data_IF_926582819804
#
_entry.id   IF_926582819804
#
_cell.length_a   1.000
_cell.length_b   1.000
_cell.length_c   1.000
_cell.angle_alpha   90.00
_cell.angle_beta   90.00
_cell.angle_gamma   90.00
#
_symmetry.space_group_name_H-M   'P 1'
#
loop_
_entity.id
_entity.type
_entity.pdbx_description
1 polymer ?
#
# COMPACT_ATOMS: atom_id res chain seq x y z
N UNK A 1 52.98 70.10 -12.94
CA UNK A 1 51.42 69.60 -12.52
C UNK A 1 50.77 69.22 -13.49
N UNK A 2 50.29 69.14 -14.90
CA UNK A 2 49.57 69.38 -15.32
C UNK A 2 49.52 67.47 -15.79
N UNK A 3 50.73 66.81 -16.23
CA UNK A 3 51.43 65.43 -16.49
C UNK A 3 50.46 64.92 -15.59
N UNK A 4 51.08 64.75 -14.33
CA UNK A 4 50.64 64.26 -12.62
C UNK A 4 48.79 64.34 -12.84
N UNK A 5 48.19 64.95 -12.90
CA UNK A 5 46.69 65.29 -13.49
C UNK A 5 46.35 64.84 -14.08
N UNK A 6 46.79 64.62 -15.53
CA UNK A 6 46.55 63.83 -16.80
C UNK A 6 46.61 62.18 -16.39
N UNK A 7 47.79 61.63 -15.45
CA UNK A 7 47.92 60.60 -15.36
C UNK A 7 47.07 59.50 -14.64
N UNK A 8 46.89 60.64 -13.09
CA UNK A 8 45.80 60.52 -12.38
C UNK A 8 44.50 60.46 -12.95
N UNK A 9 43.95 61.04 -13.99
CA UNK A 9 42.43 60.68 -14.65
C UNK A 9 42.40 59.47 -15.39
N UNK A 10 43.66 59.14 -16.01
CA UNK A 10 44.23 57.92 -16.84
C UNK A 10 43.77 56.89 -16.14
N UNK A 11 44.43 56.63 -15.03
CA UNK A 11 43.92 55.59 -13.66
C UNK A 11 42.91 55.81 -13.07
N UNK A 12 42.48 56.92 -13.02
CA UNK A 12 40.76 56.81 -12.30
C UNK A 12 40.04 56.54 -13.17
N UNK A 13 40.07 56.51 -15.02
CA UNK A 13 39.30 55.90 -15.36
C UNK A 13 39.39 54.40 -15.67
N UNK A 14 40.57 54.03 -15.78
CA UNK A 14 41.11 52.52 -15.63
C UNK A 14 40.22 51.41 -14.57
N UNK A 15 40.80 52.28 -13.45
CA UNK A 15 40.01 51.27 -12.63
C UNK A 15 38.64 51.67 -12.37
N UNK A 16 37.62 52.77 -12.95
CA UNK A 16 36.27 52.79 -12.90
C UNK A 16 35.86 51.57 -13.85
N UNK A 17 36.40 51.46 -15.50
CA UNK A 17 36.35 50.35 -16.22
C UNK A 17 36.13 48.93 -15.72
N UNK A 18 37.13 48.44 -14.34
CA UNK A 18 37.58 47.51 -14.01
C UNK A 18 36.06 47.14 -12.82
N UNK A 19 35.03 47.79 -12.40
CA UNK A 19 34.03 47.79 -11.59
C UNK A 19 32.81 47.05 -12.97
N UNK A 20 32.74 47.63 -13.86
CA UNK A 20 31.55 47.09 -14.78
C UNK A 20 31.58 45.61 -15.12
N UNK A 21 32.72 44.75 -15.05
CA UNK A 21 32.78 43.32 -15.73
C UNK A 21 32.53 42.30 -14.60
N UNK A 22 32.57 43.10 -13.14
CA UNK A 22 32.66 41.99 -12.01
C UNK A 22 30.67 41.57 -11.91
N UNK A 23 29.78 42.29 -12.11
CA UNK A 23 28.52 42.40 -12.15
C UNK A 23 28.00 41.14 -12.68
N UNK A 24 28.10 39.53 -12.73
CA UNK A 24 27.13 38.95 -13.21
C UNK A 24 26.62 38.29 -12.11
N UNK A 25 25.44 38.79 -12.61
CA UNK A 25 23.79 38.81 -12.19
C UNK A 25 23.57 37.23 -11.69
N UNK A 26 23.06 36.88 -10.49
CA UNK A 26 22.64 35.46 -10.76
C UNK A 26 21.96 35.03 -11.59
N UNK A 27 22.16 33.56 -11.60
CA UNK A 27 21.56 33.21 -12.60
C UNK A 27 20.35 32.08 -12.18
N UNK A 28 19.14 32.50 -12.10
CA UNK A 28 18.54 31.61 -11.73
C UNK A 28 16.93 30.77 -12.78
N UNK A 29 16.93 29.82 -12.97
CA UNK A 29 15.57 28.74 -13.25
C UNK A 29 15.20 28.54 -12.69
N UNK A 30 14.18 27.83 -12.79
CA UNK A 30 12.93 26.67 -12.41
C UNK A 30 12.30 25.95 -13.04
N UNK A 31 12.44 24.46 -12.57
CA UNK A 31 11.41 23.43 -12.78
C UNK A 31 10.00 23.16 -12.03
N UNK A 32 9.44 22.79 -12.77
CA UNK A 32 7.95 22.43 -12.51
C UNK A 32 7.38 21.04 -12.22
N UNK A 33 8.29 19.94 -11.66
CA UNK A 33 8.25 18.49 -11.26
C UNK A 33 6.93 18.00 -11.45
N UNK A 34 5.80 18.51 -10.54
CA UNK A 34 4.81 17.94 -11.18
C UNK A 34 4.37 17.62 -12.81
N UNK A 35 4.87 18.93 -13.42
CA UNK A 35 4.33 18.37 -14.60
C UNK A 35 5.26 18.08 -15.67
N UNK A 36 6.31 17.81 -14.67
CA UNK A 36 7.59 16.81 -15.90
C UNK A 36 6.99 15.30 -15.16
N UNK A 37 6.60 15.01 -14.19
CA UNK A 37 5.82 13.42 -13.62
C UNK A 37 4.19 13.15 -14.33
N UNK A 38 3.54 14.26 -15.01
CA UNK A 38 2.32 13.97 -15.43
C UNK A 38 2.86 13.86 -16.93
N UNK A 39 4.18 14.02 -17.59
CA UNK A 39 4.49 14.29 -19.20
C UNK A 39 5.31 12.47 -18.77
N UNK A 40 5.54 11.88 -18.13
CA UNK A 40 6.37 10.77 -18.00
C UNK A 40 5.10 9.59 -18.03
N UNK A 41 5.28 9.04 -19.41
CA UNK A 41 4.37 7.82 -19.93
C UNK A 41 4.14 6.58 -18.81
N UNK A 42 5.17 6.42 -18.10
CA UNK A 42 5.62 5.21 -17.16
C UNK A 42 4.81 5.44 -16.29
N UNK A 43 5.05 7.16 -15.65
CA UNK A 43 4.37 7.63 -14.23
C UNK A 43 2.72 7.52 -14.51
N UNK A 44 2.33 7.98 -15.32
CA UNK A 44 0.94 8.24 -16.09
C UNK A 44 0.15 6.93 -15.85
N UNK A 45 0.94 5.94 -16.54
CA UNK A 45 0.47 4.09 -16.39
C UNK A 45 0.42 3.37 -14.70
N UNK A 46 1.28 3.66 -14.34
CA UNK A 46 1.71 3.19 -13.06
C UNK A 46 0.74 4.02 -11.71
N UNK A 47 0.43 5.18 -12.40
CA UNK A 47 -0.46 5.30 -10.78
C UNK A 47 -1.84 5.15 -11.77
N UNK A 48 -2.40 4.94 -12.81
CA UNK A 48 -3.60 4.66 -12.88
C UNK A 48 -4.07 3.24 -12.61
N UNK A 49 -2.82 2.31 -12.76
CA UNK A 49 -2.69 1.41 -11.91
C UNK A 49 -2.66 1.05 -10.11
N UNK A 50 -2.05 2.11 -10.06
CA UNK A 50 -1.80 2.46 -8.10
C UNK A 50 -3.20 2.91 -8.16
N UNK A 51 -4.05 3.56 -8.47
CA UNK A 51 -5.00 4.26 -8.18
C UNK A 51 -6.80 3.64 -8.17
N UNK A 52 -6.52 2.10 -9.22
CA UNK A 52 -7.33 1.01 -9.36
C UNK A 52 -7.04 -0.03 -8.07
N UNK A 53 -5.37 0.16 -7.54
CA UNK A 53 -5.72 -0.70 -6.41
C UNK A 53 -6.11 -0.13 -5.22
N UNK A 54 -5.91 1.28 -4.94
CA UNK A 54 -6.65 2.19 -3.98
C UNK A 54 -7.82 2.68 -3.80
N UNK A 55 -8.99 1.82 -5.28
CA UNK A 55 -9.92 2.01 -5.08
C UNK A 55 -10.76 0.38 -4.56
N UNK A 56 -9.87 -0.48 -4.66
CA UNK A 56 -10.06 -2.11 -4.10
C UNK A 56 -9.82 -1.51 -3.09
N UNK A 57 -8.99 -1.22 -1.89
CA UNK A 57 -8.43 -1.27 -0.76
C UNK A 57 -9.54 -0.21 -0.40
N UNK A 58 -10.04 0.82 -0.61
CA UNK A 58 -11.25 1.50 -0.39
C UNK A 58 -12.51 0.94 -0.13
N UNK A 59 -12.98 -0.16 -1.60
CA UNK A 59 -14.03 -0.70 -1.16
C UNK A 59 -13.87 -2.09 0.02
N UNK A 60 -12.55 -2.36 0.15
CA UNK A 60 -12.40 -3.12 0.85
C UNK A 60 -12.55 -2.84 2.24
N UNK A 61 -12.19 -1.78 2.83
CA UNK A 61 -12.16 -1.03 3.77
C UNK A 61 -14.27 -0.89 4.30
N UNK A 62 -14.61 -0.40 3.37
CA UNK A 62 -15.67 0.18 3.74
C UNK A 62 -16.92 -1.41 3.69
N UNK A 63 -16.39 -2.84 3.06
CA UNK A 63 -17.68 -3.80 2.79
C UNK A 63 -16.93 -4.51 4.58
N UNK A 64 -15.43 -3.77 5.23
CA UNK A 64 -14.94 -4.66 6.72
C UNK A 64 -16.16 -3.36 7.76
N UNK A 65 -16.38 -2.28 7.46
CA UNK A 65 -16.69 -1.51 8.30
C UNK A 65 -18.55 -1.73 8.33
N UNK A 66 -19.18 -2.29 7.28
CA UNK A 66 -20.77 -2.22 6.63
C UNK A 66 -20.72 -3.68 7.66
N UNK A 67 -19.81 -4.55 7.81
CA UNK A 67 -19.81 -5.87 8.90
C UNK A 67 -20.10 -5.44 10.01
N UNK A 68 -19.05 -4.94 10.86
CA UNK A 68 -18.96 -4.25 11.80
C UNK A 68 -20.11 -3.27 12.56
N UNK A 69 -20.69 -2.77 12.00
CA UNK A 69 -21.32 -1.75 12.16
C UNK A 69 -22.98 -2.94 11.85
N UNK A 70 -23.08 -3.93 11.25
CA UNK A 70 -23.76 -4.86 10.95
C UNK A 70 -24.43 -5.63 11.92
N UNK A 71 -23.12 -6.20 12.52
CA UNK A 71 -22.99 -7.24 13.94
C UNK A 71 -23.34 -6.66 15.15
N UNK A 72 -22.83 -5.29 15.28
CA UNK A 72 -23.21 -4.13 16.59
C UNK A 72 -24.81 -4.03 16.35
N UNK A 73 -25.21 -3.87 15.30
CA UNK A 73 -26.58 -3.22 15.15
C UNK A 73 -27.42 -4.96 15.42
N UNK A 74 -26.86 -5.98 15.24
CA UNK A 74 -27.35 -6.99 15.68
C UNK A 74 -27.16 -7.10 16.84
N UNK A 75 -26.03 -7.12 17.36
CA UNK A 75 -26.22 -7.42 18.77
C UNK A 75 -26.98 -6.47 19.70
N UNK A 76 -27.20 -5.60 19.15
CA UNK A 76 -28.15 -4.47 19.92
C UNK A 76 -29.64 -4.89 20.11
N UNK A 77 -29.67 -5.34 18.89
CA UNK A 77 -30.98 -6.10 18.75
C UNK A 77 -31.50 -7.25 19.57
N UNK A 78 -30.71 -8.35 19.59
CA UNK A 78 -30.74 -9.26 20.01
C UNK A 78 -29.88 -9.39 21.67
N UNK A 79 -29.83 -8.55 22.44
CA UNK A 79 -29.32 -8.29 23.56
C UNK A 79 -29.60 -8.46 24.83
N UNK A 80 -31.00 -8.72 24.62
CA UNK A 80 -32.53 -8.81 25.68
C UNK A 80 -32.31 -10.33 25.67
N UNK A 81 -32.21 -10.83 24.76
CA UNK A 81 -32.23 -12.44 24.64
C UNK A 81 -31.38 -13.23 24.56
N UNK A 82 -29.72 -13.21 24.85
CA UNK A 82 -28.76 -13.07 24.96
C UNK A 82 -28.64 -13.31 26.74
N UNK A 83 -27.64 -14.34 27.13
CA UNK A 83 -26.67 -14.30 28.38
C UNK A 83 -25.82 -13.82 28.11
N UNK A 84 -25.47 -12.88 29.59
CA UNK A 84 -23.97 -12.46 29.31
C UNK A 84 -22.68 -12.39 28.96
N UNK A 85 -22.74 -13.60 28.77
CA UNK A 85 -21.35 -14.59 28.38
C UNK A 85 -21.20 -14.79 26.98
N UNK A 86 -22.59 -14.65 26.36
CA UNK A 86 -22.64 -15.03 24.84
C UNK A 86 -22.89 -13.10 24.24
N UNK A 87 -22.94 -12.19 25.31
CA UNK A 87 -22.95 -10.60 24.89
C UNK A 87 -21.50 -10.18 24.84
N UNK A 88 -20.90 -10.96 25.94
CA UNK A 88 -19.14 -10.86 25.99
C UNK A 88 -18.28 -11.18 24.91
N UNK A 89 -18.72 -12.31 24.45
CA UNK A 89 -17.86 -13.14 23.18
C UNK A 89 -18.29 -12.57 21.71
N UNK A 90 -19.41 -12.17 21.85
CA UNK A 90 -20.15 -11.30 20.59
C UNK A 90 -19.18 -10.08 20.73
N UNK A 91 -19.28 -8.92 22.03
CA UNK A 91 -18.46 -7.66 22.11
C UNK A 91 -16.59 -8.05 21.36
N UNK A 92 -16.17 -9.00 21.77
CA UNK A 92 -14.82 -9.25 21.47
C UNK A 92 -14.94 -9.70 20.29
N UNK A 93 -15.39 -10.20 19.82
CA UNK A 93 -15.66 -10.74 18.14
C UNK A 93 -16.02 -9.06 17.26
N UNK A 94 -16.65 -8.54 17.24
CA UNK A 94 -16.65 -7.30 17.41
C UNK A 94 -15.54 -6.25 17.15
N UNK A 95 -15.27 -6.53 18.47
CA UNK A 95 -13.53 -6.07 19.22
C UNK A 95 -12.47 -6.22 18.10
N UNK A 96 -12.20 -7.36 17.95
CA UNK A 96 -11.46 -8.46 16.99
C UNK A 96 -11.65 -7.14 15.75
N UNK A 97 -12.74 -7.60 15.32
CA UNK A 97 -12.81 -7.02 13.72
C UNK A 97 -12.47 -5.60 13.26
N UNK A 98 -13.07 -4.56 14.69
CA UNK A 98 -12.75 -3.32 14.45
C UNK A 98 -11.05 -3.27 14.30
N UNK A 99 -10.22 -3.77 15.41
CA UNK A 99 -8.77 -3.88 15.09
C UNK A 99 -8.37 -4.58 14.12
N UNK A 100 -8.48 -4.96 12.84
CA UNK A 100 -8.52 -5.74 12.27
C UNK A 100 -8.77 -4.29 10.68
N UNK A 101 -10.16 -4.09 10.89
CA UNK A 101 -10.14 -2.96 10.02
C UNK A 101 -9.37 -1.81 9.95
N UNK A 102 -9.26 -1.04 11.23
CA UNK A 102 -8.13 0.01 11.40
C UNK A 102 -6.63 -0.01 11.23
N UNK A 103 -6.52 -1.40 11.80
CA UNK A 103 -4.87 -2.15 10.84
C UNK A 103 -4.97 -1.91 9.61
N UNK A 104 -5.73 -2.96 8.70
CA UNK A 104 -5.83 -2.64 7.37
C UNK A 104 -6.29 -1.26 6.75
N UNK A 105 -6.47 -0.21 6.97
CA UNK A 105 -6.85 0.98 7.05
C UNK A 105 -5.31 1.63 7.21
N UNK A 106 -4.87 1.46 8.43
CA UNK A 106 -3.65 1.91 8.50
C UNK A 106 -2.81 1.89 7.66
N UNK A 107 -2.37 0.57 7.51
CA UNK A 107 -1.57 -0.19 6.55
C UNK A 107 -1.75 0.11 5.32
N UNK A 108 -2.75 0.37 4.31
CA UNK A 108 -2.75 0.86 3.22
C UNK A 108 -2.79 2.51 2.91
N UNK A 109 -3.26 2.76 3.91
CA UNK A 109 -3.30 4.44 3.98
C UNK A 109 -2.37 5.09 4.90
N UNK A 110 -2.26 4.72 5.80
CA UNK A 110 -1.63 4.89 7.12
C UNK A 110 -0.20 5.94 6.46
N UNK A 111 0.46 6.96 7.58
CA UNK A 111 1.79 7.26 6.87
C UNK A 111 2.82 6.63 6.49
N UNK A 112 2.99 5.52 6.78
CA UNK A 112 4.11 4.45 6.21
C UNK A 112 2.98 3.18 5.74
N UNK A 113 1.74 3.92 5.68
CA UNK A 113 0.99 2.70 4.46
C UNK A 113 1.60 2.62 3.64
N UNK A 114 0.76 1.12 2.69
CA UNK A 114 1.55 0.59 1.16
C UNK A 114 1.00 1.88 0.03
N UNK A 115 0.35 2.90 0.19
CA UNK A 115 -0.07 3.77 -0.67
C UNK A 115 0.82 5.20 -0.98
N UNK A 116 1.78 5.26 0.41
CA UNK A 116 2.36 6.16 0.40
C UNK A 116 3.78 5.67 0.01
N UNK A 117 4.13 4.09 0.45
CA UNK A 117 5.56 3.63 0.03
C UNK A 117 5.32 3.56 -1.63
N UNK A 118 3.87 2.87 -2.20
CA UNK A 118 3.92 2.87 -3.61
C UNK A 118 4.25 4.39 -4.54
N UNK A 119 3.28 5.55 -3.77
CA UNK A 119 4.04 6.73 -4.88
C UNK A 119 5.15 7.11 -4.67
N UNK A 120 5.83 6.86 -3.13
CA UNK A 120 7.52 7.06 -2.95
C UNK A 120 8.06 6.20 -4.35
N UNK A 121 8.22 4.94 -4.31
CA UNK A 121 8.66 3.81 -5.54
C UNK A 121 8.39 4.39 -6.65
N UNK A 122 6.92 4.67 -7.24
CA UNK A 122 7.08 5.26 -8.56
C UNK A 122 7.76 6.73 -8.86
N UNK A 123 7.96 7.76 -7.69
CA UNK A 123 8.58 8.94 -8.35
C UNK A 123 9.94 9.13 -7.96
N UNK A 124 10.57 8.72 -7.15
CA UNK A 124 11.55 8.80 -6.58
C UNK A 124 12.52 8.32 -7.85
N UNK A 125 12.30 7.14 -8.95
CA UNK A 125 13.39 6.89 -9.98
C UNK A 125 12.98 8.14 -11.11
N UNK A 126 12.13 8.49 -11.18
CA UNK A 126 11.80 9.69 -12.17
C UNK A 126 12.81 11.07 -11.53
N UNK A 127 12.58 11.53 -10.48
CA UNK A 127 13.33 12.65 -9.43
C UNK A 127 14.45 12.44 -9.62
N UNK A 128 15.06 11.04 -9.65
CA UNK A 128 16.32 11.08 -9.80
C UNK A 128 16.98 10.98 -10.99
N UNK A 129 16.26 10.97 -11.76
CA UNK A 129 16.73 11.40 -13.90
C UNK A 129 16.53 12.66 -13.60
N UNK A 130 15.45 13.51 -13.24
CA UNK A 130 15.28 15.17 -13.38
C UNK A 130 16.30 15.41 -13.17
N UNK A 131 17.12 15.06 -11.70
CA UNK A 131 17.93 15.68 -11.05
C UNK A 131 19.45 16.06 -11.82
N UNK A 132 19.87 14.34 -12.15
CA UNK A 132 20.37 14.04 -12.84
C UNK A 132 20.54 15.17 -14.34
N UNK A 133 19.39 15.13 -14.75
CA UNK A 133 18.99 16.39 -16.08
C UNK A 133 19.80 18.02 -15.96
N UNK A 134 18.73 18.34 -14.17
CA UNK A 134 19.09 19.60 -14.20
C UNK A 134 20.70 19.78 -13.64
N UNK A 135 21.05 18.92 -13.17
CA UNK A 135 22.47 19.17 -12.55
C UNK A 135 23.44 19.82 -14.44
N UNK A 136 23.18 18.51 -15.11
CA UNK A 136 23.89 18.59 -16.61
C UNK A 136 23.34 20.33 -17.03
N UNK A 137 22.29 20.32 -16.99
CA UNK A 137 21.22 22.00 -17.50
C UNK A 137 21.90 22.78 -16.55
N UNK A 138 22.46 22.74 -15.77
CA UNK A 138 22.64 24.14 -14.50
C UNK A 138 24.35 24.57 -14.50
N UNK A 139 25.32 23.04 -14.99
CA UNK A 139 26.55 23.29 -15.54
C UNK A 139 26.70 23.70 -16.73
N UNK A 140 25.70 23.42 -17.72
CA UNK A 140 25.96 23.75 -19.15
C UNK A 140 25.40 25.45 -19.17
N UNK A 141 24.33 26.12 -19.14
CA UNK A 141 24.07 26.94 -19.22
C UNK A 141 24.45 27.89 -18.28
N UNK A 142 24.95 27.41 -17.03
CA UNK A 142 25.76 28.01 -16.04
C UNK A 142 24.81 29.11 -15.03
N UNK A 143 23.67 28.18 -14.73
CA UNK A 143 22.88 28.52 -13.62
C UNK A 143 23.60 28.63 -12.40
N UNK A 144 23.20 29.36 -11.34
CA UNK A 144 23.88 29.58 -9.85
C UNK A 144 22.80 28.78 -8.85
N UNK A 145 21.57 28.66 -9.54
CA UNK A 145 20.26 28.14 -8.79
C UNK A 145 19.46 27.61 -9.94
N UNK A 146 18.67 26.55 -9.31
CA UNK A 146 17.34 26.08 -10.14
C UNK A 146 16.33 25.21 -9.23
N UNK A 147 15.17 26.27 -8.87
CA UNK A 147 14.14 25.92 -8.37
C UNK A 147 13.34 24.94 -8.88
N UNK A 148 12.52 24.25 -7.50
CA UNK A 148 11.55 23.27 -7.59
C UNK A 148 10.19 24.44 -7.44
N UNK A 149 9.55 24.36 -8.28
CA UNK A 149 7.78 25.54 -8.19
C UNK A 149 7.22 23.95 -7.62
N UNK A 150 7.22 22.84 -7.89
CA UNK A 150 6.43 22.04 -7.11
C UNK A 150 6.82 21.58 -5.55
N UNK A 151 8.23 22.61 -4.95
CA UNK A 151 8.29 22.73 -3.66
C UNK A 151 7.45 23.55 -3.15
N UNK A 152 7.91 23.12 -1.45
CA UNK A 152 7.30 24.82 -0.49
C UNK A 152 7.94 25.76 -0.63
N UNK A 153 8.54 26.16 -1.70
CA UNK A 153 9.11 27.62 -2.71
C UNK A 153 8.01 28.85 -2.51
N UNK A 154 7.58 29.27 -2.13
CA UNK A 154 6.18 30.41 -2.67
C UNK A 154 7.03 31.11 -3.71
N UNK A 155 6.73 30.88 -5.17
CA UNK A 155 6.75 31.22 -6.27
C UNK A 155 5.92 32.25 -6.32
N UNK A 156 5.57 33.92 -6.20
CA UNK A 156 4.38 34.40 -6.56
C UNK A 156 4.12 35.32 -8.19
N UNK A 157 5.71 35.20 -8.96
CA UNK A 157 5.34 35.54 -9.85
C UNK A 157 6.87 34.67 -10.70
N UNK A 158 6.60 34.32 -11.86
CA UNK A 158 8.13 34.12 -12.66
C UNK A 158 7.88 33.63 -14.01
N UNK A 159 9.12 34.66 -15.05
CA UNK A 159 8.71 34.61 -15.95
C UNK A 159 8.86 33.44 -16.95
N UNK A 160 8.49 33.17 -18.19
CA UNK A 160 7.99 31.72 -18.77
C UNK A 160 9.62 31.47 -19.50
N UNK A 161 10.39 32.55 -19.88
CA UNK A 161 11.76 32.52 -20.20
C UNK A 161 12.81 31.64 -18.80
N UNK A 162 12.35 31.66 -17.66
CA UNK A 162 13.24 30.81 -16.52
C UNK A 162 12.96 29.23 -15.92
N UNK A 163 11.55 28.93 -17.19
CA UNK A 163 11.46 27.67 -16.80
C UNK A 163 12.49 26.85 -17.97
N UNK A 164 12.92 25.56 -17.38
CA UNK A 164 13.52 24.88 -17.80
C UNK A 164 12.83 23.18 -18.39
N UNK A 165 11.65 23.08 -17.80
CA UNK A 165 10.58 21.94 -18.00
C UNK A 165 10.95 21.23 -19.03
N UNK A 166 10.54 21.44 -19.81
CA UNK A 166 10.26 21.24 -20.96
C UNK A 166 11.97 20.74 -21.44
N UNK A 167 13.09 21.52 -20.86
CA UNK A 167 14.32 21.16 -21.45
C UNK A 167 15.02 20.03 -21.00
N UNK A 168 14.75 20.03 -19.25
CA UNK A 168 14.27 18.53 -18.85
C UNK A 168 13.67 17.51 -19.36
N UNK A 169 12.87 17.36 -19.36
CA UNK A 169 11.71 16.55 -20.20
C UNK A 169 12.32 15.78 -21.12
N UNK A 170 12.87 16.68 -22.23
CA UNK A 170 13.31 16.24 -23.27
C UNK A 170 14.89 15.38 -22.87
N UNK A 171 15.58 16.21 -21.81
CA UNK A 171 16.79 15.41 -21.11
C UNK A 171 16.52 13.92 -20.94
N UNK A 172 15.58 13.67 -20.11
CA UNK A 172 15.17 12.65 -19.40
C UNK A 172 14.71 11.72 -20.41
N UNK A 173 13.92 12.17 -21.62
CA UNK A 173 13.32 11.14 -22.64
C UNK A 173 13.84 10.73 -23.39
N UNK A 174 15.53 11.19 -23.69
CA UNK A 174 16.96 10.90 -25.05
C UNK A 174 17.56 9.58 -23.99
N UNK A 175 17.83 10.19 -22.39
CA UNK A 175 18.28 8.89 -21.89
C UNK A 175 17.79 7.65 -21.36
N UNK A 176 16.30 7.99 -21.66
CA UNK A 176 15.26 6.93 -21.77
C UNK A 176 15.40 5.70 -23.16
N UNK A 177 15.71 6.31 -24.59
CA UNK A 177 16.02 5.49 -25.58
C UNK A 177 17.39 5.49 -25.64
N UNK A 178 18.65 4.69 -25.04
CA UNK A 178 19.56 4.92 -25.15
C UNK A 178 20.22 4.16 -23.83
N UNK A 179 19.86 3.11 -24.51
CA UNK A 179 20.57 1.31 -23.49
C UNK A 179 21.75 1.01 -24.54
N UNK A 180 22.30 0.95 -25.01
CA UNK A 180 23.65 0.80 -26.22
C UNK A 180 23.21 0.39 -27.34
N UNK A 181 24.34 0.84 -28.16
CA UNK A 181 24.65 0.07 -29.64
C UNK A 181 25.42 -0.79 -29.12
N UNK A 182 25.33 -2.07 -29.57
CA UNK A 182 25.84 -3.05 -29.55
C UNK A 182 26.66 -2.99 -31.52
N UNK A 183 28.15 -2.94 -31.20
CA UNK A 183 28.68 -2.52 -32.07
C UNK A 183 28.08 -3.41 -33.15
N UNK A 184 28.18 -3.49 -34.78
CA UNK A 184 28.08 -4.44 -35.89
C UNK A 184 29.15 -5.02 -36.09
N UNK A 185 29.46 -6.31 -35.67
CA UNK A 185 30.46 -7.12 -36.64
C UNK A 185 29.52 -6.98 -38.13
N UNK A 186 29.31 -6.56 -39.01
CA UNK A 186 28.37 -7.15 -40.54
C UNK A 186 29.56 -8.51 -40.66
N UNK A 187 28.57 -9.64 -40.99
CA UNK A 187 29.07 -10.53 -42.01
C UNK A 187 27.82 -11.19 -42.51
N UNK A 188 27.38 -11.03 -43.57
CA UNK A 188 26.24 -11.31 -44.77
C UNK A 188 25.17 -12.29 -44.46
N UNK A 189 24.08 -11.80 -44.74
CA UNK A 189 22.70 -12.15 -45.59
C UNK A 189 22.45 -14.09 -45.27
N UNK A 190 21.02 -14.31 -44.47
CA UNK A 190 20.30 -15.34 -45.13
C UNK A 190 18.66 -14.47 -45.29
N UNK A 191 18.47 -13.39 -45.60
CA UNK A 191 17.27 -13.00 -45.96
C UNK A 191 16.64 -13.73 -47.56
N UNK A 192 16.87 -15.41 -47.24
CA UNK A 192 16.70 -16.30 -48.76
C UNK A 192 16.32 -17.29 -48.65
N UNK A 193 15.85 -17.88 -47.25
CA UNK A 193 15.35 -18.92 -46.72
C UNK A 193 14.09 -19.30 -45.64
N UNK A 194 13.07 -18.73 -45.69
CA UNK A 194 11.89 -18.72 -45.18
C UNK A 194 10.69 -18.91 -46.14
N UNK A 195 11.08 -19.86 -47.13
CA UNK A 195 10.13 -20.80 -47.64
C UNK A 195 10.66 -22.50 -47.54
N UNK A 196 10.62 -22.93 -46.65
CA UNK A 196 11.29 -24.23 -46.13
C UNK A 196 10.31 -24.77 -44.91
N UNK A 197 9.90 -25.75 -44.87
CA UNK A 197 9.41 -26.81 -43.67
C UNK A 197 10.54 -27.24 -42.68
N UNK A 198 11.43 -27.16 -41.25
CA UNK A 198 11.73 -28.54 -40.66
C UNK A 198 11.28 -27.94 -39.43
N UNK A 199 10.55 -29.07 -38.76
CA UNK A 199 10.47 -29.12 -37.17
C UNK A 199 12.13 -29.23 -36.52
N UNK A 200 12.23 -28.47 -35.81
CA UNK A 200 13.67 -28.21 -35.28
C UNK A 200 13.39 -28.72 -33.65
N UNK A 201 14.09 -29.25 -33.49
CA UNK A 201 14.24 -30.38 -31.76
C UNK A 201 14.09 -29.19 -30.88
N UNK A 202 13.58 -29.47 -30.02
CA UNK A 202 13.32 -28.75 -28.23
C UNK A 202 14.98 -29.11 -27.95
N UNK A 203 15.47 -28.19 -27.81
CA UNK A 203 17.02 -28.09 -27.34
C UNK A 203 16.88 -28.49 -25.66
N UNK A 204 17.52 -29.53 -25.51
CA UNK A 204 17.33 -30.24 -24.03
C UNK A 204 17.42 -28.97 -22.76
N UNK A 205 18.19 -27.72 -22.82
CA UNK A 205 18.17 -26.73 -22.00
C UNK A 205 16.77 -26.06 -21.82
N UNK A 206 15.78 -26.08 -22.61
CA UNK A 206 14.42 -25.63 -22.89
C UNK A 206 13.19 -26.62 -22.10
N UNK A 207 13.36 -27.58 -22.46
CA UNK A 207 12.65 -28.98 -21.68
C UNK A 207 13.25 -29.08 -20.39
N UNK A 208 14.32 -28.87 -19.29
CA UNK A 208 14.79 -28.84 -18.30
C UNK A 208 14.38 -27.76 -17.56
N UNK A 209 14.63 -26.94 -18.62
CA UNK A 209 13.57 -25.39 -17.61
C UNK A 209 12.23 -25.47 -17.83
N UNK A 210 11.28 -25.75 -18.35
CA UNK A 210 10.21 -26.17 -18.26
C UNK A 210 9.86 -27.50 -17.25
N UNK A 211 10.61 -28.35 -17.23
CA UNK A 211 10.25 -29.68 -16.15
C UNK A 211 9.99 -29.08 -14.45
N UNK A 212 11.53 -28.42 -15.17
CA UNK A 212 11.93 -27.53 -13.15
C UNK A 212 11.34 -26.68 -12.91
N UNK A 213 9.97 -26.03 -14.12
CA UNK A 213 9.56 -24.91 -13.78
C UNK A 213 7.77 -25.83 -13.04
N UNK A 214 7.37 -27.00 -13.96
CA UNK A 214 6.44 -27.81 -13.87
C UNK A 214 6.68 -28.56 -12.37
N UNK A 215 7.55 -28.88 -12.13
CA UNK A 215 8.27 -29.77 -10.87
C UNK A 215 7.85 -28.30 -9.57
N UNK A 216 8.41 -27.19 -9.58
CA UNK A 216 8.12 -25.63 -9.20
C UNK A 216 6.94 -25.94 -9.03
N UNK A 217 6.15 -25.68 -9.69
CA UNK A 217 4.52 -25.17 -9.43
C UNK A 217 4.11 -26.57 -9.07
N UNK A 218 4.16 -27.64 -9.07
CA UNK A 218 3.46 -28.91 -8.47
C UNK A 218 3.90 -28.92 -6.99
N UNK A 219 5.27 -28.85 -6.65
CA UNK A 219 5.67 -28.55 -5.34
C UNK A 219 4.49 -27.46 -4.53
N UNK A 220 4.45 -26.40 -5.66
CA UNK A 220 3.42 -25.09 -4.77
C UNK A 220 1.87 -25.53 -4.63
N UNK A 221 1.18 -26.07 -5.15
CA UNK A 221 -0.05 -26.70 -5.41
C UNK A 221 -0.02 -27.88 -4.41
N UNK A 222 0.90 -28.37 -3.99
CA UNK A 222 0.22 -29.93 -2.89
C UNK A 222 0.86 -28.64 -2.03
N UNK A 223 2.04 -28.14 -1.44
CA UNK A 223 2.52 -27.20 -0.69
C UNK A 223 0.47 -26.16 0.14
N UNK A 224 0.32 -26.06 -0.98
CA UNK A 224 -1.13 -25.17 -0.91
C UNK A 224 -2.33 -26.20 -0.66
N UNK A 225 -2.24 -27.31 -1.44
CA UNK A 225 -3.33 -28.05 -0.85
C UNK A 225 -3.35 -28.65 0.71
N UNK A 226 -2.05 -28.80 1.11
CA UNK A 226 -1.71 -28.99 2.19
C UNK A 226 -2.16 -28.38 3.50
N UNK A 227 -1.65 -26.75 3.38
CA UNK A 227 -2.11 -26.01 3.87
C UNK A 227 -3.78 -25.82 4.35
N UNK A 228 -4.28 -25.66 2.86
CA UNK A 228 -5.79 -25.85 2.46
C UNK A 228 -6.50 -27.09 3.07
N UNK A 229 -5.83 -27.79 3.18
CA UNK A 229 -6.22 -29.42 4.18
C UNK A 229 -6.44 -28.78 5.79
N UNK A 230 -5.03 -28.86 5.90
CA UNK A 230 -4.74 -28.29 7.66
C UNK A 230 -5.80 -26.99 8.12
N UNK A 231 -6.13 -26.29 7.05
CA UNK A 231 -7.43 -25.01 7.67
C UNK A 231 -8.50 -25.88 7.98
N UNK A 232 -8.62 -26.41 7.07
CA UNK A 232 -10.02 -27.26 7.35
C UNK A 232 -10.45 -28.22 8.00
N UNK A 233 -9.29 -28.58 8.47
CA UNK A 233 -9.35 -29.79 10.03
C UNK A 233 -9.03 -28.76 10.74
N UNK A 234 -8.48 -28.09 10.87
CA UNK A 234 -8.87 -27.21 12.04
C UNK A 234 -10.10 -26.39 11.99
N UNK A 235 -10.17 -25.68 11.19
CA UNK A 235 -11.75 -25.87 11.20
C UNK A 235 -13.08 -26.79 11.59
N UNK A 236 -13.28 -27.36 11.30
CA UNK A 236 -13.74 -28.86 11.63
C UNK A 236 -13.17 -29.12 13.24
N UNK A 237 -12.59 -29.35 13.71
CA UNK A 237 -11.65 -29.65 14.98
C UNK A 237 -12.14 -28.53 16.16
N UNK A 238 -12.23 -27.11 15.48
CA UNK A 238 -13.13 -26.04 16.10
C UNK A 238 -14.31 -26.18 16.19
N UNK A 239 -14.95 -26.52 15.22
CA UNK A 239 -16.50 -27.35 15.04
C UNK A 239 -16.82 -27.95 16.11
N UNK A 240 -16.04 -28.85 16.08
CA UNK A 240 -16.60 -30.06 16.87
C UNK A 240 -16.37 -29.42 18.22
N UNK A 241 -15.88 -29.32 18.60
CA UNK A 241 -14.86 -28.41 20.00
C UNK A 241 -16.36 -27.20 20.53
N UNK A 242 -16.59 -26.46 19.70
CA UNK A 242 -18.00 -25.57 19.65
C UNK A 242 -18.91 -26.80 19.81
N UNK A 243 -19.95 -27.47 19.28
CA UNK A 243 -20.78 -28.08 19.47
C UNK A 243 -20.29 -29.49 20.71
N UNK A 244 -19.99 -29.32 20.97
CA UNK A 244 -19.34 -30.35 22.70
C UNK A 244 -19.58 -29.67 23.53
N UNK A 245 -19.14 -28.21 23.80
CA UNK A 245 -19.01 -27.26 24.72
C UNK A 245 -20.51 -27.17 24.85
N UNK A 246 -21.07 -26.41 23.49
CA UNK A 246 -22.28 -26.32 23.26
C UNK A 246 -23.79 -27.56 23.96
N UNK A 247 -22.91 -28.67 24.07
CA UNK A 247 -24.07 -29.85 24.28
C UNK A 247 -23.81 -29.93 25.85
N UNK A 248 -22.59 -30.05 26.42
CA UNK A 248 -21.96 -29.88 27.80
C UNK A 248 -22.71 -28.66 28.90
N UNK A 249 -22.91 -27.38 27.95
CA UNK A 249 -23.45 -26.28 28.36
C UNK A 249 -25.07 -26.91 28.41
N UNK A 250 -25.54 -27.11 27.45
CA UNK A 250 -27.39 -27.76 27.60
C UNK A 250 -27.63 -28.74 28.64
N UNK A 251 -26.66 -30.22 28.82
CA UNK A 251 -26.52 -30.87 30.08
C UNK A 251 -26.54 -30.34 30.98
N UNK A 252 -25.71 -29.30 31.19
CA UNK A 252 -25.84 -28.58 32.70
C UNK A 252 -26.50 -27.60 33.20
N UNK A 253 -27.37 -27.15 31.83
CA UNK A 253 -28.45 -26.28 32.05
C UNK A 253 -29.69 -27.47 32.31
N UNK A 254 -30.25 -28.77 31.43
CA UNK A 254 -30.71 -29.45 31.95
C UNK A 254 -30.69 -30.21 33.71
N UNK A 255 -29.42 -30.64 33.58
CA UNK A 255 -29.10 -30.62 34.68
C UNK A 255 -29.41 -29.99 36.54
N UNK A 256 -29.40 -28.92 36.14
CA UNK A 256 -29.67 -27.70 37.20
C UNK A 256 -31.32 -27.30 37.22
N UNK A 257 -31.83 -27.39 35.50
CA UNK A 257 -33.36 -27.40 35.65
C UNK A 257 -33.94 -28.61 36.74
N UNK A 258 -33.32 -29.48 36.33
CA UNK A 258 -33.94 -31.23 37.34
C UNK A 258 -33.44 -30.69 38.82
N UNK A 259 -32.70 -30.58 38.78
CA UNK A 259 -32.09 -29.97 40.32
C UNK A 259 -33.31 -29.51 41.48
N UNK A 260 -33.08 -28.20 40.35
CA UNK A 260 -34.56 -26.77 40.82
C UNK A 260 -35.67 -27.30 40.83
N UNK A 261 -35.88 -28.75 39.95
CA UNK A 261 -37.19 -28.80 40.06
C UNK A 261 -37.39 -30.25 41.11
N UNK A 262 -36.43 -30.31 41.72
CA UNK A 262 -36.21 -31.71 42.54
C UNK A 262 -36.69 -30.65 44.03
N UNK A 263 -35.57 -29.59 44.24
CA UNK A 263 -35.80 -28.91 45.26
C UNK A 263 -36.83 -28.19 45.52
N UNK A 264 -37.76 -27.78 44.27
CA UNK A 264 -38.81 -27.48 44.38
C UNK A 264 -40.05 -28.35 44.73
N UNK A 265 -40.42 -29.96 44.24
CA UNK A 265 -41.12 -30.48 44.95
C UNK A 265 -40.54 -31.36 46.42
N UNK A 266 -39.54 -31.40 46.87
CA UNK A 266 -38.78 -31.69 48.13
C UNK A 266 -39.56 -30.60 48.93
N UNK A 267 -39.49 -28.98 48.87
CA UNK A 267 -39.90 -27.66 49.24
C UNK A 267 -41.36 -27.82 49.25
N UNK A 268 -42.41 -28.88 48.58
CA UNK A 268 -43.46 -28.71 48.43
C UNK A 268 -44.09 -29.82 49.62
N UNK A 269 -43.24 -31.16 49.50
CA UNK A 269 -43.50 -32.24 50.21
C UNK A 269 -43.24 -31.95 52.23
N UNK A 270 -42.75 -30.97 52.45
CA UNK A 270 -42.08 -30.57 53.40
C UNK A 270 -43.46 -29.99 53.99
N UNK A 271 -43.73 -28.48 53.04
CA UNK A 271 -44.82 -27.75 53.41
C UNK A 271 -46.31 -28.48 53.66
N UNK A 272 -46.48 -29.89 52.70
CA UNK A 272 -47.60 -30.28 53.11
C UNK A 272 -47.58 -30.84 54.53
N UNK A 273 -46.76 -31.87 55.00
CA UNK A 273 -46.26 -32.36 56.06
C UNK A 273 -46.39 -31.63 57.38
N UNK A 274 -46.45 -30.41 57.06
CA UNK A 274 -46.40 -29.25 57.98
C UNK A 274 -48.04 -28.79 58.26
N UNK A 275 -48.64 -28.78 56.98
CA UNK A 275 -50.01 -28.06 56.86
C UNK A 275 -51.27 -30.03 57.69
N UNK A 276 -50.40 -31.35 57.11
CA UNK A 276 -51.35 -32.14 57.92
C UNK A 276 -50.63 -32.35 59.20
N UNK A 277 -49.79 -31.83 60.16
CA UNK A 277 -49.58 -32.19 61.52
C UNK A 277 -50.48 -30.76 62.04
N UNK A 278 -50.88 -29.87 61.52
CA UNK A 278 -51.47 -28.94 62.22
C UNK A 278 -52.73 -28.97 62.51
N UNK A 279 -53.65 -29.46 60.89
CA UNK A 279 -54.77 -30.17 60.93
C UNK A 279 -55.62 -31.40 61.84
N UNK A 280 -54.27 -32.15 63.00
CA UNK A 280 -55.04 -33.38 63.40
C UNK A 280 -54.98 -32.65 65.29
N UNK A 281 -54.75 -31.48 65.60
CA UNK A 281 -54.28 -31.05 66.90
C UNK A 281 -55.38 -29.89 67.49
N UNK A 282 -56.65 -30.16 66.91
CA UNK A 282 -57.70 -29.68 67.84
C UNK A 282 -58.64 -30.47 67.81
N UNK A 283 -59.28 -30.78 68.50
CA UNK A 283 -60.23 -31.76 69.30
C UNK A 283 -59.71 -32.55 70.40
#
# INVERSE_FOLDING_TARGET
MSTKRKVLLVVSIICMTIQGFAQRGVRMAYVDMEYILQNVEEYREATEQLETKVQRWKVEVEQKQSIVEQMKKDLMAEKVLLTPELIEEREEEIQILEREMIEYQQDRFGPQGDLVLQKRRLIQPIQDQVFNEVQKIGANKKYDFIFDKSADVVMLYSEKRHDISDLVLRGIARTRKISKPAKKSNDRSRLDDFEGEEEEEVSEALQERLDKAAQAAETREKSAADAKAEQLKLREERKKAYEERRKKLLEEREAKRQEKLKERNDNKEEENSDTEKDDNGTI
#
